data_IF_716930467457
#
_entry.id   IF_716930467457
#
_cell.length_a   1.000
_cell.length_b   1.000
_cell.length_c   1.000
_cell.angle_alpha   90.00
_cell.angle_beta   90.00
_cell.angle_gamma   90.00
#
_symmetry.space_group_name_H-M   'P 1'
#
loop_
_entity.id
_entity.type
_entity.pdbx_description
1 polymer ?
#
# COMPACT_ATOMS: atom_id res chain seq x y z
N UNK A 1 -51.36 5.24 -7.60
CA UNK A 1 -50.38 4.43 -8.29
C UNK A 1 -49.10 5.12 -7.91
N UNK A 2 -48.51 4.46 -6.66
CA UNK A 2 -47.12 4.97 -6.46
C UNK A 2 -46.42 3.84 -7.40
N UNK A 3 -45.24 4.59 -8.35
CA UNK A 3 -44.17 3.72 -8.53
C UNK A 3 -43.26 3.71 -7.95
N UNK A 4 -42.22 3.33 -7.03
CA UNK A 4 -41.60 2.74 -5.82
C UNK A 4 -40.00 2.50 -6.89
N UNK A 5 -39.21 3.11 -6.74
CA UNK A 5 -38.12 3.32 -6.93
C UNK A 5 -37.30 1.94 -6.34
N UNK A 6 -36.72 1.43 -7.72
CA UNK A 6 -35.28 0.40 -7.24
C UNK A 6 -34.20 0.84 -6.67
N UNK A 7 -34.30 0.11 -5.32
CA UNK A 7 -33.00 0.25 -4.20
C UNK A 7 -31.92 0.28 -4.75
N UNK A 8 -31.07 1.12 -4.39
CA UNK A 8 -29.82 1.00 -5.03
C UNK A 8 -28.90 -0.11 -4.23
N UNK A 9 -28.90 -1.56 -4.72
CA UNK A 9 -28.14 -2.03 -3.62
C UNK A 9 -26.39 -1.78 -3.93
N UNK A 10 -26.30 -1.73 -2.21
CA UNK A 10 -24.74 -0.85 -2.10
C UNK A 10 -23.53 -2.33 -1.92
N UNK A 11 -23.19 -2.20 -4.09
CA UNK A 11 -22.20 -2.77 -4.07
C UNK A 11 -20.86 -2.70 -3.25
N UNK A 12 -20.69 -3.82 -2.18
CA UNK A 12 -20.02 -4.05 -0.80
C UNK A 12 -18.13 -3.97 -1.79
N UNK A 13 -17.36 -3.36 -2.13
CA UNK A 13 -16.14 -3.51 -2.75
C UNK A 13 -15.33 -3.17 -1.43
N UNK A 14 -15.51 -4.41 -0.61
CA UNK A 14 -14.74 -4.86 0.54
C UNK A 14 -13.97 -6.08 -0.06
N UNK A 15 -13.11 -5.57 -0.91
CA UNK A 15 -12.34 -7.23 -1.24
C UNK A 15 -11.95 -7.92 -0.27
N UNK A 16 -12.12 -8.68 0.43
CA UNK A 16 -12.00 -9.22 1.65
C UNK A 16 -10.40 -9.71 1.91
N UNK A 17 -9.72 -9.76 0.85
CA UNK A 17 -8.32 -9.77 1.35
C UNK A 17 -7.40 -8.93 1.87
N UNK A 18 -7.59 -7.74 2.53
CA UNK A 18 -7.09 -7.03 3.18
C UNK A 18 -6.77 -6.73 4.68
N UNK A 19 -8.34 -7.45 4.86
CA UNK A 19 -8.93 -7.56 6.32
C UNK A 19 -8.55 -9.01 7.21
N UNK A 20 -7.76 -10.01 6.64
CA UNK A 20 -7.92 -11.26 7.27
C UNK A 20 -6.67 -12.20 7.13
N UNK A 21 -5.89 -11.87 7.63
CA UNK A 21 -4.80 -12.99 8.40
C UNK A 21 -3.19 -12.44 8.74
N UNK A 22 -3.13 -11.59 9.86
CA UNK A 22 -2.35 -11.29 10.48
C UNK A 22 -2.15 -12.35 11.65
N UNK A 23 -2.07 -13.42 11.34
CA UNK A 23 -1.56 -14.20 12.63
C UNK A 23 -0.46 -13.91 13.08
N UNK A 24 -0.42 -13.83 14.37
CA UNK A 24 0.49 -14.04 15.28
C UNK A 24 0.84 -15.51 15.56
N UNK A 25 2.14 -15.89 15.30
CA UNK A 25 2.70 -17.09 15.01
C UNK A 25 3.66 -17.10 16.39
N UNK A 26 2.89 -18.26 17.63
CA UNK A 26 3.78 -17.76 19.02
C UNK A 26 5.01 -19.16 19.00
N UNK A 27 6.14 -18.71 18.65
CA UNK A 27 7.70 -19.33 18.30
C UNK A 27 8.45 -18.54 17.24
N UNK A 28 8.44 -17.45 16.76
CA UNK A 28 8.44 -16.74 15.39
C UNK A 28 9.48 -15.51 16.22
N UNK A 29 10.84 -15.17 15.92
CA UNK A 29 11.58 -14.37 16.04
C UNK A 29 11.14 -13.08 15.32
N UNK A 30 10.57 -11.91 17.08
CA UNK A 30 9.91 -10.55 16.90
C UNK A 30 10.13 -10.35 14.94
N UNK A 31 9.49 -10.23 14.55
CA UNK A 31 9.42 -9.30 12.89
C UNK A 31 10.22 -7.89 13.10
N UNK A 32 11.28 -8.04 12.05
CA UNK A 32 11.75 -6.60 12.19
C UNK A 32 11.58 -5.68 11.15
N UNK A 33 11.76 -4.41 11.44
CA UNK A 33 11.15 -3.31 10.57
C UNK A 33 11.48 -3.54 9.12
N UNK A 34 12.93 -4.16 8.80
CA UNK A 34 12.82 -4.64 7.46
C UNK A 34 12.26 -5.64 7.18
N UNK A 35 11.70 -6.95 7.69
CA UNK A 35 10.51 -8.55 7.52
C UNK A 35 9.30 -7.60 7.24
N UNK A 36 8.79 -6.94 8.20
CA UNK A 36 7.31 -6.38 7.85
C UNK A 36 7.41 -5.05 6.89
N UNK A 37 8.28 -4.17 6.53
CA UNK A 37 8.23 -3.41 5.11
C UNK A 37 8.24 -4.09 3.94
N UNK A 38 8.98 -5.10 3.96
CA UNK A 38 9.63 -6.26 3.02
C UNK A 38 8.00 -7.08 1.94
N UNK A 39 7.29 -7.56 3.52
CA UNK A 39 6.33 -8.24 3.58
C UNK A 39 4.69 -7.29 3.07
N UNK A 40 4.61 -6.22 3.74
CA UNK A 40 4.05 -5.28 3.36
C UNK A 40 3.77 -4.63 1.94
N UNK A 41 5.05 -4.11 1.50
CA UNK A 41 5.02 -3.82 0.08
C UNK A 41 5.34 -4.51 -1.14
N UNK A 42 5.34 -6.21 -0.47
CA UNK A 42 4.71 -7.34 -1.82
C UNK A 42 3.35 -7.35 -1.96
N UNK A 43 2.59 -6.75 -0.57
CA UNK A 43 1.44 -7.02 -0.58
C UNK A 43 0.66 -6.03 -1.40
N UNK A 44 1.58 -4.44 -1.04
CA UNK A 44 1.04 -3.56 -1.99
C UNK A 44 1.27 -3.22 -3.53
N UNK A 45 2.37 -4.03 -3.49
CA UNK A 45 2.92 -4.19 -5.52
C UNK A 45 2.04 -5.05 -5.66
N UNK A 46 1.61 -6.08 -5.51
CA UNK A 46 0.76 -7.03 -6.02
C UNK A 46 -0.28 -6.76 -6.05
N UNK A 47 -0.94 -6.09 -5.14
CA UNK A 47 -2.62 -5.00 -5.29
C UNK A 47 -2.51 -4.41 -6.50
N UNK A 48 -1.22 -3.41 -6.93
CA UNK A 48 -1.27 -2.24 -7.87
C UNK A 48 -1.20 -2.99 -9.41
N UNK A 49 -0.60 -4.07 -9.16
CA UNK A 49 -0.58 -5.29 -10.32
C UNK A 49 -1.41 -5.63 -10.82
N UNK A 50 -2.83 -6.54 -9.82
CA UNK A 50 -3.53 -6.84 -10.18
C UNK A 50 -4.60 -5.86 -11.06
N UNK A 51 -5.05 -6.90 -12.32
CA UNK A 51 -5.66 -6.54 -13.52
C UNK A 51 -7.15 -5.68 -13.12
N UNK A 52 -7.80 -6.28 -12.00
CA UNK A 52 -8.93 -5.75 -11.99
C UNK A 52 -8.71 -4.07 -10.89
N UNK A 53 -7.45 -3.78 -10.42
CA UNK A 53 -6.90 -2.86 -9.87
C UNK A 53 -6.41 -1.54 -10.98
N UNK A 54 -5.72 -2.15 -12.32
CA UNK A 54 -5.84 -1.26 -13.11
C UNK A 54 -6.59 -0.97 -13.64
N UNK A 55 -7.70 -2.26 -14.42
CA UNK A 55 -9.17 -1.76 -14.71
C UNK A 55 -10.16 -0.11 -13.86
N UNK A 56 -10.08 -0.65 -12.73
CA UNK A 56 -10.61 0.21 -11.93
C UNK A 56 -10.07 1.84 -11.72
N UNK A 57 -8.17 1.85 -11.69
CA UNK A 57 -7.66 2.90 -11.88
C UNK A 57 -7.69 3.43 -13.36
N UNK A 58 -8.09 2.73 -14.29
CA UNK A 58 -8.11 3.61 -16.28
C UNK A 58 -9.45 3.91 -15.78
N UNK A 59 -10.63 3.71 -15.16
CA UNK A 59 -11.96 4.32 -14.87
C UNK A 59 -12.08 5.71 -14.44
N UNK A 60 -11.00 5.54 -13.34
CA UNK A 60 -10.77 6.51 -12.23
C UNK A 60 -10.64 8.19 -12.96
N UNK A 61 -8.73 7.66 -13.06
CA UNK A 61 -8.36 8.61 -14.10
C UNK A 61 -8.54 9.24 -15.52
N UNK A 62 -9.69 8.03 -15.91
CA UNK A 62 -10.44 8.87 -17.43
C UNK A 62 -11.43 9.59 -16.99
N UNK A 63 -12.23 9.40 -15.58
CA UNK A 63 -13.74 9.93 -15.68
C UNK A 63 -14.05 11.35 -14.34
N UNK A 64 -12.26 10.77 -13.36
CA UNK A 64 -12.92 11.77 -12.42
C UNK A 64 -12.79 12.92 -12.54
N UNK A 65 -12.02 13.66 -13.44
CA UNK A 65 -12.85 15.32 -13.60
C UNK A 65 -13.96 15.22 -13.66
N UNK A 66 -14.67 14.90 -14.53
CA UNK A 66 -16.50 14.75 -14.03
C UNK A 66 -16.82 13.86 -13.14
N UNK A 67 -16.61 12.83 -12.71
CA UNK A 67 -17.58 12.31 -11.58
C UNK A 67 -15.80 12.28 -10.55
N UNK A 68 -16.19 13.91 -9.65
CA UNK A 68 -15.32 13.89 -8.31
C UNK A 68 -15.38 12.65 -7.04
N UNK A 69 -16.28 12.43 -7.16
CA UNK A 69 -16.94 11.19 -5.99
C UNK A 69 -15.47 10.02 -6.52
N UNK A 70 -15.25 9.79 -7.58
CA UNK A 70 -13.85 8.91 -7.94
C UNK A 70 -12.71 9.24 -7.49
N UNK A 71 -12.73 10.81 -7.64
CA UNK A 71 -11.20 11.52 -7.13
C UNK A 71 -11.26 11.19 -5.21
N UNK A 72 -12.20 11.30 -5.27
CA UNK A 72 -12.48 11.24 -3.41
C UNK A 72 -12.03 9.52 -3.02
N UNK A 73 -12.91 8.90 -3.58
CA UNK A 73 -12.42 7.54 -3.11
C UNK A 73 -10.84 7.00 -3.91
N UNK A 74 -10.54 7.31 -4.81
CA UNK A 74 -8.82 7.20 -4.73
C UNK A 74 -7.81 7.48 -3.58
N UNK A 75 -8.33 9.31 -2.78
CA UNK A 75 -7.80 9.55 -2.48
C UNK A 75 -8.00 8.97 -0.86
N UNK A 76 -8.73 8.49 -0.70
CA UNK A 76 -9.49 8.07 0.71
C UNK A 76 -8.76 6.40 0.71
N UNK A 77 -8.46 5.69 -0.36
CA UNK A 77 -8.26 4.17 -0.72
C UNK A 77 -6.33 4.53 -0.55
N UNK A 78 -5.57 5.35 -1.35
CA UNK A 78 -4.54 5.71 -0.60
C UNK A 78 -4.39 6.17 0.83
N UNK A 79 -5.20 7.22 1.52
CA UNK A 79 -5.24 7.34 2.81
C UNK A 79 -4.89 6.11 3.64
N UNK A 80 -5.91 5.27 3.40
CA UNK A 80 -5.85 3.69 4.20
C UNK A 80 -4.87 3.18 3.63
N UNK A 81 -4.02 2.88 2.70
CA UNK A 81 -2.70 2.43 2.84
C UNK A 81 -1.89 2.37 3.12
N UNK A 82 -1.50 4.12 3.54
CA UNK A 82 -0.40 4.77 3.99
C UNK A 82 -0.64 4.33 5.72
N UNK A 83 -1.87 4.09 6.06
CA UNK A 83 -2.70 4.13 7.71
C UNK A 83 -1.71 3.09 7.90
N UNK A 84 -1.70 2.18 7.51
CA UNK A 84 -1.34 0.77 7.72
C UNK A 84 0.90 0.65 8.23
N UNK A 85 1.18 1.25 7.34
CA UNK A 85 2.52 1.77 7.69
C UNK A 85 2.90 2.74 8.47
N UNK A 86 1.50 3.63 8.35
CA UNK A 86 2.09 4.59 9.32
C UNK A 86 2.36 4.32 10.91
N UNK A 87 1.20 3.69 11.36
CA UNK A 87 1.43 2.89 13.00
C UNK A 87 2.69 1.93 13.09
N UNK A 88 3.19 1.72 12.50
CA UNK A 88 4.45 1.08 12.74
C UNK A 88 5.32 1.62 12.54
N UNK A 89 5.60 3.09 12.27
CA UNK A 89 6.60 3.57 11.94
C UNK A 89 6.67 4.61 13.37
N UNK A 90 5.42 5.08 13.41
CA UNK A 90 5.62 5.76 14.74
C UNK A 90 5.97 5.11 15.83
N UNK A 91 5.71 4.17 16.20
CA UNK A 91 6.15 3.28 17.10
C UNK A 91 7.84 2.33 17.13
N UNK A 92 8.15 3.15 16.04
CA UNK A 92 9.60 2.62 15.77
C UNK A 92 10.45 3.40 16.40
N UNK A 93 9.72 4.74 15.73
CA UNK A 93 10.89 5.99 15.84
C UNK A 93 10.79 5.86 17.63
N UNK A 94 9.46 5.89 18.48
CA UNK A 94 9.20 6.35 19.29
C UNK A 94 10.37 4.90 20.54
N UNK A 95 10.07 3.73 20.09
CA UNK A 95 11.82 2.80 20.45
C UNK A 95 12.92 3.31 20.11
N UNK A 96 13.00 4.42 19.36
CA UNK A 96 14.32 4.96 18.69
C UNK A 96 15.55 3.83 17.48
N UNK A 97 13.96 3.12 17.28
CA UNK A 97 14.35 2.16 15.70
C UNK A 97 14.74 3.26 14.58
N UNK A 98 14.27 3.97 14.13
CA UNK A 98 14.13 4.87 12.80
C UNK A 98 14.91 6.45 13.70
N UNK A 99 15.67 6.46 14.13
CA UNK A 99 16.28 7.86 14.90
C UNK A 99 15.66 9.25 13.77
N UNK A 100 15.87 9.08 12.77
CA UNK A 100 16.01 9.87 11.57
C UNK A 100 14.66 9.70 10.39
N UNK A 101 13.79 8.76 11.19
CA UNK A 101 12.26 9.08 10.44
C UNK A 101 11.59 10.81 10.82
N UNK A 102 11.19 11.04 9.59
CA UNK A 102 10.24 12.56 9.29
C UNK A 102 9.29 11.98 9.93
N UNK A 103 8.37 13.46 9.08
CA UNK A 103 6.88 13.20 9.94
C UNK A 103 6.59 11.82 9.49
N UNK A 104 5.33 11.25 10.52
CA UNK A 104 5.43 9.85 9.79
C UNK A 104 4.42 9.67 8.50
N UNK A 105 3.38 10.51 8.33
CA UNK A 105 2.76 10.31 6.99
C UNK A 105 2.64 10.45 6.04
N UNK A 106 3.94 11.58 6.16
CA UNK A 106 4.65 11.56 4.43
C UNK A 106 5.52 10.24 4.34
N UNK A 107 6.32 10.23 5.40
CA UNK A 107 6.89 8.91 5.19
C UNK A 107 6.30 7.81 4.86
N UNK A 108 5.49 7.53 5.24
CA UNK A 108 4.62 6.38 5.01
C UNK A 108 3.74 6.84 3.68
N UNK A 109 3.33 7.76 3.13
CA UNK A 109 3.06 7.84 1.40
C UNK A 109 4.04 7.70 1.00
N UNK A 110 5.34 8.39 1.24
CA UNK A 110 6.66 8.05 0.25
C UNK A 110 6.54 6.71 0.10
N UNK A 111 6.99 5.76 1.35
CA UNK A 111 7.08 4.56 1.24
C UNK A 111 6.32 3.63 0.13
N UNK A 112 4.96 3.86 0.26
CA UNK A 112 3.97 3.64 -0.44
C UNK A 112 4.21 3.89 -2.24
N UNK A 113 4.49 4.96 -2.40
CA UNK A 113 4.62 5.64 -3.42
C UNK A 113 6.15 4.81 -4.51
N UNK A 114 7.19 4.77 -3.56
CA UNK A 114 8.69 3.93 -3.94
C UNK A 114 8.06 1.90 -4.49
N UNK A 115 7.05 1.45 -3.56
CA UNK A 115 6.45 -0.28 -3.56
C UNK A 115 5.24 -0.12 -4.94
N UNK A 116 4.89 1.08 -5.26
CA UNK A 116 3.39 1.17 -5.48
C UNK A 116 3.23 1.44 -7.59
N UNK A 117 4.28 2.23 -7.69
CA UNK A 117 3.44 3.75 -8.18
C UNK A 117 4.11 2.94 -9.76
N UNK A 118 5.23 2.36 -9.64
CA UNK A 118 6.25 2.02 -11.21
C UNK A 118 4.97 0.54 -11.22
N UNK A 119 5.12 -0.14 -10.48
CA UNK A 119 4.25 -1.88 -10.60
C UNK A 119 2.30 -1.21 -11.53
N UNK A 120 2.14 -0.08 -10.98
CA UNK A 120 0.28 0.41 -10.84
C UNK A 120 0.74 0.68 -12.65
N UNK A 121 1.99 1.84 -12.78
CA UNK A 121 1.70 2.64 -13.91
C UNK A 121 2.22 1.53 -14.74
N UNK A 122 2.76 0.72 -15.13
CA UNK A 122 3.58 -0.24 -15.56
C UNK A 122 2.14 -1.13 -16.28
N UNK A 123 1.24 -1.24 -15.68
CA UNK A 123 -0.41 -2.45 -15.67
C UNK A 123 -1.06 -1.80 -16.10
N UNK A 124 -0.99 -0.11 -15.94
CA UNK A 124 -1.89 0.44 -16.45
C UNK A 124 -1.56 1.26 -18.13
N UNK A 125 -0.54 0.84 -18.49
CA UNK A 125 -0.13 0.78 -19.82
C UNK A 125 -0.13 -0.48 -20.56
N UNK A 126 -0.56 -1.37 -19.85
CA UNK A 126 -0.57 -2.93 -21.07
C UNK A 126 0.89 -3.82 -20.31
N UNK A 127 2.13 -3.14 -19.91
CA UNK A 127 3.34 -3.71 -19.61
C UNK A 127 3.79 -4.48 -18.23
N UNK A 128 2.70 -5.09 -17.80
CA UNK A 128 2.82 -5.25 -16.11
C UNK A 128 4.19 -6.04 -15.96
N UNK A 129 4.74 -5.52 -14.62
CA UNK A 129 6.61 -5.99 -14.38
C UNK A 129 6.34 -7.42 -14.20
N UNK A 130 7.49 -8.14 -14.29
CA UNK A 130 7.40 -9.63 -13.97
C UNK A 130 7.75 -9.57 -12.73
N UNK A 131 7.17 -10.90 -11.93
CA UNK A 131 7.62 -11.03 -10.64
C UNK A 131 8.84 -10.25 -10.17
N UNK A 132 9.61 -11.06 -11.01
CA UNK A 132 11.69 -10.89 -10.49
C UNK A 132 11.28 -9.19 -10.47
N UNK A 133 10.88 -8.52 -11.16
CA UNK A 133 11.69 -7.16 -11.26
C UNK A 133 10.72 -6.55 -10.21
N UNK A 134 9.22 -6.83 -9.85
CA UNK A 134 8.42 -6.30 -8.66
C UNK A 134 9.11 -6.77 -7.09
N UNK A 135 9.47 -8.13 -7.32
CA UNK A 135 9.90 -8.34 -6.21
C UNK A 135 11.93 -7.57 -5.84
N UNK A 136 12.51 -7.50 -7.08
CA UNK A 136 13.60 -6.63 -6.89
C UNK A 136 13.07 -5.36 -6.46
N UNK A 137 12.44 -4.37 -7.09
CA UNK A 137 11.48 -3.57 -6.77
C UNK A 137 11.59 -3.30 -5.07
N UNK A 138 10.36 -3.75 -4.61
CA UNK A 138 10.31 -4.22 -3.57
C UNK A 138 11.23 -3.92 -2.30
N UNK A 139 12.46 -5.04 -2.69
CA UNK A 139 13.50 -5.69 -1.59
C UNK A 139 14.23 -4.19 -1.34
N UNK A 140 14.39 -3.46 -2.87
CA UNK A 140 15.44 -2.56 -2.81
C UNK A 140 15.18 -1.00 -2.10
N UNK A 141 13.75 -0.91 -1.99
CA UNK A 141 12.51 0.13 -1.68
C UNK A 141 12.52 0.13 -0.48
N UNK A 142 12.82 -1.09 0.37
CA UNK A 142 12.14 -1.13 1.62
C UNK A 142 13.65 -0.76 2.15
N UNK A 143 15.08 -1.44 1.66
CA UNK A 143 16.55 -1.04 2.53
C UNK A 143 16.64 0.79 2.00
N UNK A 144 16.39 1.18 1.01
CA UNK A 144 16.32 2.84 1.04
C UNK A 144 15.47 3.31 2.21
N UNK A 145 14.10 3.15 2.27
CA UNK A 145 13.36 3.75 2.77
C UNK A 145 14.22 3.13 4.37
N UNK A 146 14.19 2.65 4.74
CA UNK A 146 14.88 2.31 6.22
C UNK A 146 16.16 2.77 6.31
N UNK A 147 17.29 2.90 5.73
CA UNK A 147 18.61 3.30 5.47
C UNK A 147 18.29 4.91 5.47
N UNK A 148 17.65 5.55 4.82
CA UNK A 148 16.76 6.86 4.74
C UNK A 148 16.46 7.48 6.20
N UNK A 149 15.57 6.79 6.90
CA UNK A 149 14.88 6.65 8.36
C UNK A 149 15.89 6.09 9.23
N UNK A 150 17.37 5.77 9.11
CA UNK A 150 18.47 5.91 9.86
C UNK A 150 18.35 4.33 10.77
N UNK A 151 17.86 3.49 10.19
CA UNK A 151 17.44 2.31 10.66
C UNK A 151 18.99 1.45 10.58
N UNK A 152 19.55 0.88 11.66
CA UNK A 152 21.21 -0.01 11.89
C UNK A 152 20.11 -1.42 11.98
N UNK A 153 19.88 -2.03 11.12
CA UNK A 153 20.31 -3.37 11.51
C UNK A 153 21.36 -4.20 12.09
N UNK A 154 21.45 -4.61 13.60
CA UNK A 154 22.52 -4.95 14.29
C UNK A 154 22.82 -5.67 13.79
N UNK A 155 24.52 -5.14 13.26
CA UNK A 155 25.28 -6.19 12.73
C UNK A 155 25.53 -7.38 13.47
N UNK A 156 24.72 -8.38 13.99
CA UNK A 156 25.55 -9.47 14.36
C UNK A 156 27.07 -10.39 13.93
#
# INVERSE_FOLDING_TARGET
MRRERPGVTHASFASPAIATDLQVGTGKRPETPRDFLRRVAKELASLSEARETAGLNRLIFAEAFRFPELSRLFIEFHDRAWGVIREPLEAWREQGLLPNLPQPKLAAMLFVEMVASLPRIRTLLGEPMSRRESNALVQVAADIFLRGCGYKEERR
#
